data_IF_299903619650
#
_entry.id   IF_299903619650
#
_cell.length_a   1.000
_cell.length_b   1.000
_cell.length_c   1.000
_cell.angle_alpha   90.00
_cell.angle_beta   90.00
_cell.angle_gamma   90.00
#
_symmetry.space_group_name_H-M   'P 1'
#
loop_
_entity.id
_entity.type
_entity.pdbx_description
1 polymer ?
#
# COMPACT_ATOMS: atom_id res chain seq x y z
N UNK A 1 27.44 -14.23 -21.02
CA UNK A 1 25.85 -15.22 -20.71
C UNK A 1 25.46 -14.70 -19.64
N UNK A 2 24.07 -15.31 -19.59
CA UNK A 2 23.65 -15.56 -18.16
C UNK A 2 23.35 -16.73 -17.75
N UNK A 3 24.52 -17.13 -16.77
CA UNK A 3 24.31 -18.31 -16.32
C UNK A 3 22.72 -18.45 -15.50
N UNK A 4 22.14 -19.41 -15.60
CA UNK A 4 21.13 -19.80 -15.53
C UNK A 4 21.10 -20.85 -13.95
N UNK A 5 21.71 -20.10 -12.72
CA UNK A 5 22.11 -20.88 -12.04
C UNK A 5 20.64 -20.64 -10.98
N UNK A 6 20.26 -21.93 -10.84
CA UNK A 6 19.63 -22.79 -9.54
C UNK A 6 18.91 -21.50 -8.61
N UNK A 7 18.84 -20.68 -8.01
CA UNK A 7 18.89 -19.78 -7.44
C UNK A 7 17.70 -19.94 -6.15
N UNK A 8 17.74 -20.09 -4.81
CA UNK A 8 16.85 -19.62 -3.91
C UNK A 8 17.20 -18.36 -3.33
N UNK A 9 15.93 -17.95 -3.33
CA UNK A 9 16.05 -16.45 -2.71
C UNK A 9 14.73 -16.29 -0.98
N UNK A 10 15.25 -15.69 -0.14
CA UNK A 10 14.48 -15.64 0.99
C UNK A 10 14.18 -13.90 1.11
N UNK A 11 13.63 -13.33 0.94
CA UNK A 11 13.30 -12.15 1.08
C UNK A 11 11.89 -11.95 1.77
N UNK A 12 11.37 -10.49 2.38
CA UNK A 12 10.18 -9.91 2.64
C UNK A 12 9.94 -8.94 1.96
N UNK A 13 10.81 -8.45 1.39
CA UNK A 13 10.44 -7.28 0.19
C UNK A 13 10.04 -8.03 -0.84
N UNK A 14 8.88 -7.01 -1.65
CA UNK A 14 7.63 -7.69 -2.36
C UNK A 14 8.78 -7.25 -3.94
N UNK A 15 9.48 -6.16 -4.02
CA UNK A 15 9.83 -5.71 -5.02
C UNK A 15 11.15 -6.44 -5.42
N UNK A 16 12.36 -6.98 -4.74
CA UNK A 16 13.29 -7.86 -4.98
C UNK A 16 12.40 -9.33 -5.29
N UNK A 17 11.27 -9.50 -4.62
CA UNK A 17 10.79 -11.32 -4.97
C UNK A 17 9.93 -10.57 -6.79
N UNK A 18 9.73 -9.43 -6.54
CA UNK A 18 9.18 -9.50 -7.99
C UNK A 18 10.26 -9.17 -8.96
N UNK A 19 11.50 -8.98 -9.24
CA UNK A 19 12.04 -8.27 -9.64
C UNK A 19 13.19 -9.67 -9.94
N UNK A 20 13.59 -10.71 -9.17
CA UNK A 20 14.28 -11.82 -9.16
C UNK A 20 13.86 -12.90 -9.30
N UNK A 21 12.51 -13.09 -9.14
CA UNK A 21 11.66 -14.86 -8.73
C UNK A 21 11.29 -15.34 -9.99
N UNK A 22 11.17 -16.23 -9.88
CA UNK A 22 10.23 -17.25 -11.75
C UNK A 22 8.81 -17.73 -10.48
N UNK A 23 9.47 -18.44 -9.18
CA UNK A 23 8.26 -19.50 -8.41
C UNK A 23 8.46 -18.70 -7.52
N UNK A 24 7.23 -18.57 -6.35
CA UNK A 24 7.00 -18.07 -5.34
C UNK A 24 6.97 -19.02 -4.23
N UNK A 25 7.18 -19.43 -3.30
CA UNK A 25 6.76 -20.05 -1.91
C UNK A 25 6.76 -19.26 -0.98
N UNK A 26 5.42 -19.54 -0.55
CA UNK A 26 4.46 -18.64 0.86
C UNK A 26 5.06 -19.21 2.11
N UNK A 27 6.02 -18.82 3.29
CA UNK A 27 6.22 -19.78 4.46
C UNK A 27 5.09 -19.03 5.79
N UNK A 28 4.40 -19.79 6.43
CA UNK A 28 4.11 -19.24 7.59
C UNK A 28 4.23 -20.85 8.57
N UNK A 29 4.88 -20.23 10.01
CA UNK A 29 4.85 -21.41 10.97
C UNK A 29 5.39 -22.70 10.51
N UNK A 30 6.59 -22.56 9.60
CA UNK A 30 7.86 -23.20 9.34
C UNK A 30 7.00 -24.48 7.86
N UNK A 31 6.01 -24.21 7.87
CA UNK A 31 5.02 -24.60 6.51
C UNK A 31 5.07 -24.29 5.57
N UNK A 32 5.30 -24.51 3.68
CA UNK A 32 4.69 -23.84 3.15
C UNK A 32 3.40 -24.02 2.64
N UNK A 33 3.32 -22.57 2.60
CA UNK A 33 1.56 -22.52 2.81
C UNK A 33 0.76 -22.28 1.27
N UNK A 34 1.64 -21.85 0.40
CA UNK A 34 1.47 -21.15 -1.18
C UNK A 34 2.56 -21.71 -2.10
N UNK A 35 2.34 -21.86 -3.08
CA UNK A 35 3.20 -22.29 -4.36
C UNK A 35 2.71 -21.32 -5.80
N UNK A 36 3.34 -20.54 -6.27
CA UNK A 36 2.90 -20.29 -7.53
C UNK A 36 3.72 -19.41 -8.40
N UNK A 37 3.67 -19.47 -9.78
CA UNK A 37 4.44 -19.01 -10.63
C UNK A 37 4.06 -16.80 -10.27
N UNK A 38 5.34 -16.61 -10.81
CA UNK A 38 5.69 -15.25 -10.26
C UNK A 38 4.18 -14.14 -10.77
N UNK A 39 3.75 -14.11 -12.04
CA UNK A 39 2.88 -13.70 -12.37
C UNK A 39 1.47 -13.98 -11.76
N UNK A 40 1.21 -15.14 -11.22
CA UNK A 40 0.03 -15.56 -10.49
C UNK A 40 -0.18 -14.89 -8.91
N UNK A 41 0.98 -14.98 -8.30
CA UNK A 41 1.32 -14.21 -6.65
C UNK A 41 0.69 -12.76 -7.17
N UNK A 42 1.19 -12.06 -8.12
CA UNK A 42 1.25 -10.81 -8.07
C UNK A 42 -0.20 -10.43 -8.79
N UNK A 43 -0.84 -11.25 -9.49
CA UNK A 43 -2.44 -10.87 -10.08
C UNK A 43 -3.26 -11.17 -9.03
N UNK A 44 -3.40 -12.51 -8.37
CA UNK A 44 -4.18 -12.91 -7.41
C UNK A 44 -3.91 -12.14 -6.37
N UNK A 45 -2.66 -11.59 -5.96
CA UNK A 45 -2.53 -11.13 -4.13
C UNK A 45 -3.16 -9.84 -5.01
N UNK A 46 -4.51 -9.21 -3.59
CA UNK A 46 -5.12 -7.98 -3.86
C UNK A 46 -4.49 -6.80 -3.60
N UNK A 47 -2.83 -6.79 -3.89
CA UNK A 47 -2.08 -5.91 -4.12
C UNK A 47 -2.17 -5.06 -5.11
N UNK A 48 -2.70 -5.19 -5.97
CA UNK A 48 -2.58 -4.18 -7.72
C UNK A 48 -3.91 -3.28 -6.80
N UNK A 49 -4.84 -4.42 -6.43
CA UNK A 49 -6.11 -3.51 -6.55
C UNK A 49 -6.47 -2.51 -4.92
N UNK A 50 -5.87 -2.64 -3.64
CA UNK A 50 -5.98 -1.69 -2.89
C UNK A 50 -4.75 -1.31 -2.43
N UNK A 51 -4.19 -0.26 -3.52
CA UNK A 51 -3.16 0.71 -2.67
C UNK A 51 -2.99 1.05 -1.20
N UNK A 52 -2.24 0.57 -0.21
CA UNK A 52 -2.51 0.76 1.17
C UNK A 52 -1.29 1.98 1.32
N UNK A 53 -1.23 3.17 2.03
CA UNK A 53 -0.77 3.82 2.25
C UNK A 53 -0.54 4.98 3.51
N UNK A 54 0.32 4.74 4.24
CA UNK A 54 0.67 5.20 5.55
C UNK A 54 1.00 6.95 5.45
N UNK A 55 0.08 7.99 6.36
CA UNK A 55 -0.01 8.94 6.25
C UNK A 55 0.00 9.65 7.77
N UNK A 56 0.67 10.68 7.86
CA UNK A 56 0.24 11.36 9.38
C UNK A 56 -0.75 12.46 9.79
N UNK A 57 -1.94 12.66 10.36
CA UNK A 57 -2.51 13.18 10.22
C UNK A 57 -2.30 14.55 10.97
N UNK A 58 -1.95 15.58 10.38
CA UNK A 58 -1.78 16.76 10.73
C UNK A 58 -2.70 17.53 11.63
N UNK A 59 -4.09 17.88 10.31
CA UNK A 59 -5.13 18.83 10.95
C UNK A 59 -6.58 18.13 10.68
N UNK A 60 -7.48 18.16 11.12
CA UNK A 60 -8.70 18.17 11.48
C UNK A 60 -9.83 19.32 11.22
N UNK A 61 -10.47 19.43 10.59
CA UNK A 61 -11.53 20.71 9.94
C UNK A 61 -12.90 20.31 9.55
N UNK A 62 -13.62 20.36 10.63
CA UNK A 62 -14.85 20.32 10.60
C UNK A 62 -15.68 21.29 10.11
N UNK A 63 -16.61 21.19 9.17
CA UNK A 63 -17.48 21.94 7.92
C UNK A 63 -18.71 21.70 7.44
N UNK A 64 -19.67 22.21 8.41
CA UNK A 64 -21.30 21.31 8.73
C UNK A 64 -21.22 19.99 8.42
N UNK A 65 -21.58 18.98 7.29
CA UNK A 65 -21.73 17.62 7.28
C UNK A 65 -20.79 17.26 6.91
N UNK A 66 -19.60 17.71 7.06
CA UNK A 66 -18.01 17.54 6.38
C UNK A 66 -17.41 17.38 7.36
N UNK A 67 -15.68 16.46 7.19
CA UNK A 67 -14.60 16.85 7.91
C UNK A 67 -13.78 16.36 6.56
N UNK A 68 -12.80 17.76 6.56
CA UNK A 68 -11.43 17.23 6.35
C UNK A 68 -10.24 17.01 6.99
N UNK A 69 -9.87 16.15 6.46
CA UNK A 69 -7.95 15.70 7.60
C UNK A 69 -7.21 16.20 6.61
N UNK A 70 -6.04 16.71 6.96
CA UNK A 70 -4.89 16.61 5.81
C UNK A 70 -3.84 16.09 6.46
N UNK A 71 -3.45 15.30 5.89
CA UNK A 71 -2.48 14.16 6.00
C UNK A 71 -1.43 14.58 5.59
N UNK A 72 0.23 14.44 6.32
CA UNK A 72 1.31 14.01 5.78
C UNK A 72 1.83 12.79 5.13
N UNK A 73 1.77 12.06 3.49
CA UNK A 73 2.44 11.29 2.78
C UNK A 73 3.57 11.76 2.74
N UNK A 74 5.01 10.70 3.30
CA UNK A 74 6.17 10.92 2.92
C UNK A 74 6.54 12.62 2.76
N UNK A 75 6.51 12.89 1.77
CA UNK A 75 7.39 14.64 1.22
C UNK A 75 5.86 15.43 1.05
N UNK A 76 4.50 14.80 0.65
CA UNK A 76 3.68 15.26 0.07
C UNK A 76 2.35 15.36 1.30
N UNK A 77 1.84 17.00 1.31
CA UNK A 77 0.85 17.13 1.84
C UNK A 77 -1.08 16.95 1.34
N UNK A 78 -2.02 15.91 1.51
CA UNK A 78 -2.62 15.57 1.08
C UNK A 78 -3.92 15.77 1.93
N UNK A 79 -5.55 16.43 1.33
CA UNK A 79 -6.61 16.14 1.74
C UNK A 79 -7.59 15.37 1.44
N UNK A 80 -8.15 14.73 2.21
CA UNK A 80 -9.27 13.51 2.24
C UNK A 80 -10.71 14.07 3.30
N UNK A 81 -11.57 13.89 2.32
CA UNK A 81 -13.02 14.39 2.84
C UNK A 81 -13.44 13.31 3.36
N UNK A 82 -14.68 13.19 4.42
CA UNK A 82 -15.32 12.24 4.70
C UNK A 82 -16.89 13.08 5.08
N UNK A 83 -17.71 12.43 5.42
CA UNK A 83 -18.50 12.66 6.39
C UNK A 83 -18.67 12.47 7.67
N UNK A 84 -19.37 13.81 8.21
CA UNK A 84 -19.25 13.83 9.49
C UNK A 84 -19.61 12.33 10.34
N UNK A 85 -20.70 12.18 10.01
CA UNK A 85 -20.95 10.67 10.38
C UNK A 85 -20.04 9.68 10.35
N UNK A 86 -19.79 9.24 9.21
CA UNK A 86 -18.50 8.61 8.91
C UNK A 86 -17.43 8.43 10.17
N UNK A 87 -16.60 10.16 10.03
CA UNK A 87 -16.27 10.43 10.99
C UNK A 87 -16.66 10.11 12.59
N UNK A 88 -17.37 10.26 12.78
CA UNK A 88 -17.99 10.46 14.06
C UNK A 88 -18.15 8.79 14.60
N UNK A 89 -18.14 7.88 13.66
CA UNK A 89 -18.24 6.46 13.71
C UNK A 89 -17.45 5.59 13.81
N UNK A 90 -16.52 6.16 12.77
CA UNK A 90 -15.43 5.04 13.04
C UNK A 90 -13.92 5.59 13.21
N UNK A 91 -14.08 6.78 13.01
CA UNK A 91 -12.76 7.52 13.88
C UNK A 91 -12.96 8.71 14.82
N UNK A 92 -13.59 8.52 15.46
CA UNK A 92 -14.02 9.20 16.77
C UNK A 92 -12.74 9.44 17.45
N UNK A 93 -11.68 8.22 17.76
CA UNK A 93 -10.42 8.42 18.42
C UNK A 93 -9.12 8.48 17.77
N UNK A 94 -9.53 8.81 16.78
CA UNK A 94 -8.38 9.58 16.04
C UNK A 94 -7.45 10.97 16.34
N UNK A 95 -6.93 11.15 16.46
CA UNK A 95 -6.24 12.54 17.12
C UNK A 95 -5.01 12.99 16.15
N UNK A 96 -4.97 14.35 15.94
CA UNK A 96 -3.22 14.99 15.46
C UNK A 96 -1.77 14.38 16.08
N UNK A 97 -1.35 13.81 14.73
CA UNK A 97 -0.31 13.10 15.06
C UNK A 97 -0.11 11.11 15.05
N UNK A 98 -1.70 11.14 14.61
CA UNK A 98 -1.52 9.69 14.50
C UNK A 98 -1.57 9.02 12.94
N UNK A 99 -0.72 8.28 12.93
CA UNK A 99 -0.40 7.39 11.63
C UNK A 99 -1.32 6.85 10.88
N UNK A 100 -2.32 6.92 10.08
CA UNK A 100 -3.16 6.25 9.41
C UNK A 100 -3.07 5.59 8.00
N UNK A 101 -3.57 4.19 8.30
CA UNK A 101 -3.49 3.47 6.73
C UNK A 101 -4.40 3.51 6.06
N UNK A 102 -4.04 4.17 5.12
CA UNK A 102 -5.07 4.71 3.59
C UNK A 102 -5.12 3.55 2.86
N UNK A 103 -6.22 3.30 2.01
CA UNK A 103 -6.21 2.15 1.04
C UNK A 103 -6.91 2.74 0.24
N UNK A 104 -6.69 3.00 -1.24
CA UNK A 104 -7.28 3.74 -2.39
C UNK A 104 -7.57 2.27 -2.92
N UNK A 105 -9.14 2.31 -3.15
CA UNK A 105 -9.84 0.98 -4.17
C UNK A 105 -9.57 1.76 -5.60
N UNK A 106 -9.17 0.86 -6.78
CA UNK A 106 -9.12 1.05 -8.14
C UNK A 106 -8.09 2.21 -8.28
N UNK A 107 -6.39 2.15 -7.72
CA UNK A 107 -5.57 2.92 -8.07
C UNK A 107 -5.15 2.61 -9.45
N UNK A 108 -5.63 4.16 -10.46
CA UNK A 108 -5.45 3.86 -11.93
C UNK A 108 -4.63 4.99 -11.88
N UNK A 109 -3.26 5.02 -12.09
CA UNK A 109 -2.69 6.36 -11.96
C UNK A 109 -2.10 6.69 -13.56
N UNK A 110 -2.28 7.68 -13.57
CA UNK A 110 -1.64 8.20 -14.96
C UNK A 110 -0.31 8.58 -15.07
N UNK A 111 0.62 8.34 -16.12
CA UNK A 111 2.45 8.81 -16.22
C UNK A 111 2.10 10.27 -16.72
N UNK A 112 2.70 11.38 -16.27
CA UNK A 112 2.90 12.64 -16.54
C UNK A 112 4.17 13.36 -16.93
N UNK A 113 5.46 12.60 -16.65
CA UNK A 113 6.48 12.95 -16.93
C UNK A 113 7.48 11.96 -16.71
N UNK A 114 8.87 11.47 -17.23
CA UNK A 114 9.62 11.21 -16.70
C UNK A 114 10.65 11.91 -15.65
N UNK A 115 11.41 11.46 -14.93
CA UNK A 115 12.36 11.96 -14.08
C UNK A 115 13.54 11.38 -14.19
N UNK A 116 14.24 12.35 -14.47
CA UNK A 116 15.89 12.18 -14.83
C UNK A 116 16.52 11.86 -13.45
N UNK A 117 17.32 10.79 -12.53
CA UNK A 117 17.77 10.19 -11.74
C UNK A 117 19.01 11.09 -12.05
#
# INVERSE_FOLDING_TARGET
>A
EYFKISTLLVSHDLAEIYKLSHRILELKNGKIIKDFPKNEFFTHSNISAKLRLSATLLEIKKSDILVVLTLLLNQDIIKITLSEEEFLKAYQDVKIGDTLLLSIKAFNPIIVGKLDK
#
